data_IF_632117145317
#
_entry.id   IF_632117145317
#
_cell.length_a   1.000
_cell.length_b   1.000
_cell.length_c   1.000
_cell.angle_alpha   90.00
_cell.angle_beta   90.00
_cell.angle_gamma   90.00
#
_symmetry.space_group_name_H-M   'P 1'
#
loop_
_entity.id
_entity.type
_entity.pdbx_description
1 polymer ?
#
# COMPACT_ATOMS: atom_id res chain seq x y z
N UNK A 1 -22.65 22.14 -15.04
CA UNK A 1 -22.81 21.27 -14.01
C UNK A 1 -21.25 21.84 -12.78
N UNK A 2 -21.13 22.75 -11.97
CA UNK A 2 -20.19 23.00 -11.23
C UNK A 2 -20.17 21.97 -9.96
N UNK A 3 -18.55 21.77 -10.13
CA UNK A 3 -17.89 20.35 -9.44
C UNK A 3 -18.24 21.13 -8.25
N UNK A 4 -18.94 20.72 -7.16
CA UNK A 4 -18.39 21.35 -5.60
C UNK A 4 -17.39 20.58 -5.15
N UNK A 5 -16.78 22.12 -4.24
CA UNK A 5 -15.54 21.84 -3.34
C UNK A 5 -14.76 20.62 -2.96
N UNK A 6 -15.88 19.89 -2.42
CA UNK A 6 -15.58 18.30 -2.15
C UNK A 6 -15.26 17.07 -3.01
N UNK A 7 -15.97 17.54 -4.28
CA UNK A 7 -15.13 16.57 -5.06
C UNK A 7 -13.98 16.70 -6.25
N UNK A 8 -13.75 18.39 -5.88
CA UNK A 8 -12.27 18.54 -6.46
C UNK A 8 -11.34 18.45 -5.50
N UNK A 9 -11.77 18.62 -4.17
CA UNK A 9 -10.32 18.02 -3.22
C UNK A 9 -10.19 16.58 -3.19
N UNK A 10 -11.40 15.28 -3.24
CA UNK A 10 -11.61 14.26 -3.45
C UNK A 10 -10.74 13.57 -5.12
N UNK A 11 -11.23 14.25 -5.75
CA UNK A 11 -10.56 14.04 -7.42
C UNK A 11 -8.78 14.50 -7.25
N UNK A 12 -8.44 15.50 -6.32
CA UNK A 12 -7.09 15.54 -5.92
C UNK A 12 -6.45 14.54 -5.35
N UNK A 13 -6.90 14.24 -4.29
CA UNK A 13 -6.24 13.00 -3.87
C UNK A 13 -6.35 11.87 -4.27
N UNK A 14 -7.51 11.32 -5.17
CA UNK A 14 -7.29 10.25 -5.95
C UNK A 14 -6.42 10.45 -7.17
N UNK A 15 -6.23 11.86 -7.96
CA UNK A 15 -4.62 11.54 -8.85
C UNK A 15 -3.12 11.23 -7.83
N UNK A 16 -2.94 12.25 -6.66
CA UNK A 16 -1.78 12.32 -5.96
C UNK A 16 -1.59 10.70 -5.40
N UNK A 17 -2.45 9.99 -5.52
CA UNK A 17 -2.88 8.18 -4.89
C UNK A 17 -2.73 7.70 -6.06
N UNK A 18 -3.37 7.45 -7.17
CA UNK A 18 -2.75 7.31 -8.46
C UNK A 18 -1.31 7.02 -9.28
N UNK A 19 -0.90 8.70 -8.86
CA UNK A 19 0.28 8.79 -9.70
C UNK A 19 1.50 8.13 -8.34
N UNK A 20 0.98 8.10 -7.09
CA UNK A 20 2.05 7.19 -6.19
C UNK A 20 1.78 5.70 -6.07
N UNK A 21 0.64 5.14 -6.74
CA UNK A 21 0.13 3.79 -6.98
C UNK A 21 1.21 3.32 -8.12
N UNK A 22 1.18 4.14 -9.27
CA UNK A 22 1.65 3.90 -10.58
C UNK A 22 3.40 4.43 -10.34
N UNK A 23 4.31 4.80 -9.52
CA UNK A 23 4.92 5.13 -9.18
C UNK A 23 5.68 3.83 -8.77
N UNK A 24 5.06 3.20 -7.35
CA UNK A 24 5.70 2.00 -6.91
C UNK A 24 5.18 0.75 -7.64
N UNK A 25 4.38 0.83 -8.79
CA UNK A 25 4.14 -0.29 -10.11
C UNK A 25 5.05 -0.46 -10.53
N UNK A 26 5.95 1.04 -11.18
CA UNK A 26 6.73 0.86 -11.86
C UNK A 26 8.29 1.38 -11.35
N UNK A 27 8.60 1.36 -10.15
CA UNK A 27 9.72 1.78 -9.51
C UNK A 27 9.77 0.70 -8.28
N UNK A 28 10.95 0.53 -7.40
CA UNK A 28 10.30 -0.60 -6.54
C UNK A 28 10.88 0.63 -5.09
N UNK A 29 10.08 1.93 -5.35
CA UNK A 29 10.41 3.10 -4.08
C UNK A 29 8.97 2.63 -3.39
N UNK A 30 9.14 3.72 -2.10
CA UNK A 30 8.47 2.86 -0.89
C UNK A 30 8.15 4.09 -0.19
N UNK A 31 7.18 4.52 0.16
CA UNK A 31 7.01 5.43 1.54
C UNK A 31 7.64 4.94 2.76
N UNK A 32 8.68 5.89 3.32
CA UNK A 32 9.24 5.39 4.72
C UNK A 32 7.84 5.08 6.10
N UNK A 33 8.20 3.62 6.43
CA UNK A 33 7.18 3.16 7.30
C UNK A 33 5.58 3.11 7.07
N UNK A 34 4.63 3.13 7.40
CA UNK A 34 3.73 2.07 7.15
C UNK A 34 2.82 3.14 6.58
N UNK A 35 3.29 4.34 5.56
CA UNK A 35 2.57 4.80 4.79
C UNK A 35 2.25 4.32 3.74
N UNK A 36 3.11 3.56 3.21
CA UNK A 36 2.79 2.89 1.95
C UNK A 36 1.86 2.24 2.15
N UNK A 37 1.44 1.38 3.39
CA UNK A 37 0.01 0.40 3.57
C UNK A 37 -1.01 1.10 3.87
N UNK A 38 -1.17 2.46 4.45
CA UNK A 38 -2.10 3.33 4.68
C UNK A 38 -2.81 3.75 3.11
N UNK A 39 -1.78 4.00 1.96
CA UNK A 39 -2.30 4.35 0.69
C UNK A 39 -2.78 3.61 -0.11
N UNK A 40 -2.42 2.26 -0.20
CA UNK A 40 -2.47 1.09 -0.55
C UNK A 40 -4.20 0.83 -0.10
N UNK A 41 -4.22 1.20 1.57
CA UNK A 41 -5.57 1.05 1.86
C UNK A 41 -7.12 1.91 1.71
N UNK A 42 -5.88 3.49 2.02
CA UNK A 42 -7.21 4.43 1.68
C UNK A 42 -7.67 4.71 0.04
N UNK A 43 -6.85 4.99 -0.91
CA UNK A 43 -6.81 4.79 -2.41
C UNK A 43 -8.71 4.40 -3.47
N UNK A 44 -8.60 2.62 -2.50
CA UNK A 44 -9.98 2.18 -3.28
C UNK A 44 -10.65 2.58 -3.05
N UNK A 45 -11.12 2.69 -1.20
CA UNK A 45 -12.01 3.37 -0.71
C UNK A 45 -12.45 4.91 -1.10
N UNK A 46 -11.22 5.89 -1.55
CA UNK A 46 -11.43 7.20 -2.24
C UNK A 46 -12.28 6.98 -3.53
N UNK A 47 -11.93 6.08 -4.24
CA UNK A 47 -12.36 5.53 -6.19
C UNK A 47 -13.60 4.62 -5.40
N UNK A 48 -14.12 4.40 -4.97
CA UNK A 48 -15.21 3.60 -4.51
C UNK A 48 -16.42 4.87 -3.74
N UNK A 49 -15.89 5.44 -3.17
CA UNK A 49 -16.77 6.82 -2.92
C UNK A 49 -17.43 7.43 -3.64
N UNK A 50 -16.22 8.12 -4.91
CA UNK A 50 -16.03 8.80 -6.14
C UNK A 50 -17.69 8.34 -6.98
N UNK A 51 -16.93 7.21 -7.27
CA UNK A 51 -17.77 6.30 -8.28
C UNK A 51 -19.37 6.18 -7.47
N UNK A 52 -19.39 6.26 -6.18
CA UNK A 52 -21.15 5.97 -5.69
C UNK A 52 -21.46 7.64 -6.43
N UNK A 53 -20.76 8.54 -5.78
CA UNK A 53 -21.15 9.85 -6.20
C UNK A 53 -21.78 10.38 -7.22
N UNK A 54 -20.97 9.83 -8.29
CA UNK A 54 -20.84 10.39 -9.70
C UNK A 54 -22.05 9.33 -10.25
N UNK A 55 -22.22 7.87 -9.85
CA UNK A 55 -23.47 6.82 -10.65
C UNK A 55 -24.48 7.66 -9.46
N UNK A 56 -24.80 8.25 -8.67
CA UNK A 56 -26.10 8.82 -7.64
C UNK A 56 -26.58 10.29 -8.07
N UNK A 57 -25.26 10.93 -8.70
CA UNK A 57 -26.06 11.96 -9.10
C UNK A 57 -26.54 11.41 -10.83
N UNK A 58 -25.83 10.85 -11.56
CA UNK A 58 -26.34 10.49 -12.79
C UNK A 58 -27.54 9.64 -12.77
N UNK A 59 -28.09 9.19 -11.80
CA UNK A 59 -29.47 8.37 -11.56
C UNK A 59 -30.37 9.59 -11.14
N UNK A 60 -29.99 10.52 -10.34
CA UNK A 60 -31.02 11.33 -10.27
C UNK A 60 -31.28 12.06 -10.94
N UNK A 61 -30.35 12.60 -11.73
CA UNK A 61 -30.69 13.19 -13.43
C UNK A 61 -31.56 12.60 -14.02
N UNK A 62 -30.90 11.23 -14.73
CA UNK A 62 -31.64 10.68 -15.84
C UNK A 62 -32.49 9.66 -15.25
N UNK A 63 -32.52 9.60 -14.04
CA UNK A 63 -33.77 8.70 -13.35
C UNK A 63 -33.91 6.95 -14.31
N UNK A 64 -32.37 7.11 -14.71
CA UNK A 64 -32.80 5.21 -15.18
C UNK A 64 -32.88 4.45 -14.61
N UNK A 65 -33.18 3.74 -14.35
CA UNK A 65 -33.38 1.99 -13.77
C UNK A 65 -32.08 1.44 -13.68
N UNK A 66 -31.52 1.32 -14.61
CA UNK A 66 -30.53 0.04 -15.23
C UNK A 66 -29.47 0.92 -13.75
N UNK A 67 -29.31 2.44 -14.07
CA UNK A 67 -27.98 2.97 -13.25
C UNK A 67 -28.83 2.69 -11.76
N UNK A 68 -30.09 2.92 -11.56
CA UNK A 68 -30.48 2.33 -10.03
C UNK A 68 -30.21 1.23 -9.40
N UNK A 69 -30.79 0.19 -10.78
CA UNK A 69 -30.03 -1.45 -10.36
C UNK A 69 -28.51 -1.28 -9.80
N UNK A 70 -27.53 -1.18 -10.68
CA UNK A 70 -26.60 -0.77 -10.47
C UNK A 70 -26.05 -0.25 -9.50
N UNK A 71 -26.36 0.81 -8.69
CA UNK A 71 -26.44 1.37 -7.75
C UNK A 71 -26.90 0.30 -6.51
N UNK A 72 -27.76 -0.19 -6.32
CA UNK A 72 -28.78 -0.87 -5.25
C UNK A 72 -27.91 -2.17 -5.63
N UNK A 73 -27.07 -2.96 -6.24
CA UNK A 73 -26.36 -3.83 -6.23
C UNK A 73 -25.00 -3.71 -5.91
N UNK A 74 -24.29 -2.54 -6.00
CA UNK A 74 -22.81 -2.23 -5.48
C UNK A 74 -23.07 -1.72 -3.78
N UNK A 75 -24.40 -1.51 -3.74
CA UNK A 75 -24.50 -1.03 -1.91
C UNK A 75 -24.39 -2.39 -1.09
N UNK A 76 -25.55 -3.27 -1.91
CA UNK A 76 -25.04 -5.01 -1.26
C UNK A 76 -23.97 -5.74 -1.09
N UNK A 77 -22.98 -5.33 -1.99
CA UNK A 77 -21.73 -5.57 -2.33
C UNK A 77 -20.96 -4.69 -1.61
N UNK A 78 -21.14 -3.46 -1.43
CA UNK A 78 -20.11 -2.80 -0.70
C UNK A 78 -19.73 -3.52 1.22
N UNK A 79 -20.79 -3.73 2.07
CA UNK A 79 -20.42 -3.80 3.28
C UNK A 79 -20.06 -5.19 3.23
N UNK A 80 -19.78 -6.23 2.14
CA UNK A 80 -19.00 -7.13 2.03
C UNK A 80 -17.60 -7.01 1.40
N UNK A 81 -17.23 -5.83 0.23
CA UNK A 81 -16.18 -5.26 0.07
C UNK A 81 -15.29 -4.71 1.80
N UNK A 82 -15.67 -4.32 2.51
CA UNK A 82 -16.07 -3.88 3.36
C UNK A 82 -15.28 -4.61 4.66
N UNK A 83 -16.12 -5.98 4.81
CA UNK A 83 -15.69 -7.35 5.60
C UNK A 83 -14.41 -7.58 5.30
N UNK A 84 -14.24 -7.90 3.72
CA UNK A 84 -12.98 -8.59 3.47
C UNK A 84 -11.81 -7.81 3.50
N UNK A 85 -11.71 -6.64 3.20
CA UNK A 85 -10.77 -5.39 3.69
C UNK A 85 -10.19 -5.10 5.13
N UNK A 86 -11.18 -5.50 6.09
CA UNK A 86 -11.47 -5.18 7.16
C UNK A 86 -10.49 -7.01 7.90
N UNK A 87 -11.05 -8.12 7.32
CA UNK A 87 -10.03 -8.89 7.41
C UNK A 87 -9.12 -9.05 6.69
N UNK A 88 -8.79 -8.50 5.51
CA UNK A 88 -7.07 -8.52 5.15
C UNK A 88 -6.77 -7.43 6.35
N UNK A 89 -7.05 -6.54 6.78
CA UNK A 89 -6.33 -5.57 7.16
C UNK A 89 -5.72 -6.33 8.80
N UNK A 90 -6.93 -7.00 9.21
CA UNK A 90 -6.81 -7.66 10.76
C UNK A 90 -5.11 -9.28 10.54
N UNK A 91 -5.32 -9.50 9.20
CA UNK A 91 -4.22 -10.39 8.85
C UNK A 91 -2.84 -9.76 8.24
N UNK A 92 -3.09 -8.85 7.87
CA UNK A 92 -1.55 -7.94 7.83
C UNK A 92 -1.43 -7.02 8.86
N UNK A 93 -2.04 -6.52 9.96
CA UNK A 93 -1.65 -5.89 10.44
C UNK A 93 -0.91 -6.62 11.81
N UNK A 94 -0.52 -8.31 11.33
CA UNK A 94 -0.26 -8.38 13.05
C UNK A 94 1.24 -8.00 12.61
N UNK A 95 1.85 -7.89 13.95
CA UNK A 95 3.30 -7.00 13.53
C UNK A 95 4.17 -8.18 13.19
N UNK A 96 4.66 -8.49 12.10
CA UNK A 96 5.75 -9.13 11.82
C UNK A 96 7.13 -8.72 11.21
N UNK A 97 7.19 -7.18 11.19
CA UNK A 97 8.08 -6.43 10.51
C UNK A 97 9.20 -5.89 11.92
N UNK A 98 10.01 -6.67 11.75
CA UNK A 98 11.19 -6.52 12.71
C UNK A 98 12.38 -5.51 12.10
N UNK A 99 12.68 -4.34 12.42
CA UNK A 99 13.61 -3.31 12.11
C UNK A 99 15.31 -4.03 12.50
N UNK A 100 15.59 -5.01 11.88
CA UNK A 100 17.14 -5.08 12.37
C UNK A 100 18.58 -4.19 12.59
N UNK A 101 17.93 -2.74 11.71
CA UNK A 101 18.93 -2.15 11.00
C UNK A 101 18.13 -0.92 10.60
N UNK A 102 18.37 0.24 11.21
CA UNK A 102 17.80 1.81 10.64
C UNK A 102 19.27 2.78 10.53
N UNK A 103 19.28 3.09 9.53
CA UNK A 103 20.30 4.66 9.35
C UNK A 103 19.83 5.61 8.57
N UNK A 104 20.10 6.59 8.24
CA UNK A 104 19.72 7.14 7.49
C UNK A 104 20.36 6.99 5.33
N UNK A 105 21.68 5.91 5.11
CA UNK A 105 21.64 5.37 4.14
C UNK A 105 20.58 3.96 3.98
N UNK A 106 20.94 3.12 4.94
CA UNK A 106 20.02 1.70 5.03
C UNK A 106 19.64 1.31 6.08
N UNK A 107 18.43 0.78 5.44
CA UNK A 107 17.48 -0.02 6.51
C UNK A 107 17.23 -1.44 6.14
N UNK A 108 16.99 -2.40 6.72
CA UNK A 108 17.34 -3.46 7.27
C UNK A 108 15.30 -3.80 7.55
N UNK A 109 15.10 -4.63 7.25
CA UNK A 109 13.73 -4.94 7.91
C UNK A 109 13.57 -6.54 7.15
N UNK A 110 13.03 -6.95 8.74
CA UNK A 110 12.68 -8.65 8.42
C UNK A 110 11.41 -8.63 8.57
N UNK A 111 10.69 -9.19 7.25
CA UNK A 111 8.77 -9.63 6.92
C UNK A 111 9.33 -10.76 7.37
N UNK A 112 7.98 -11.10 8.92
CA UNK A 112 7.75 -12.70 9.00
C UNK A 112 6.48 -12.94 8.57
N UNK A 113 6.50 -13.89 7.72
CA UNK A 113 5.37 -14.29 7.08
C UNK A 113 4.37 -14.44 7.63
N UNK A 114 3.23 -13.75 7.59
CA UNK A 114 1.80 -13.94 8.35
C UNK A 114 1.19 -15.42 8.42
N UNK A 115 1.13 -15.87 7.21
CA UNK A 115 0.79 -17.51 7.40
C UNK A 115 1.32 -18.95 5.64
N UNK A 116 1.24 -19.97 6.18
CA UNK A 116 1.61 -21.00 5.23
C UNK A 116 3.04 -20.92 4.71
N UNK A 117 3.75 -20.18 4.85
CA UNK A 117 5.17 -20.34 4.30
C UNK A 117 5.81 -20.18 5.58
N UNK A 118 6.24 -21.01 6.30
CA UNK A 118 7.83 -21.01 7.94
C UNK A 118 8.70 -20.04 7.22
N UNK A 119 8.74 -19.13 6.02
CA UNK A 119 9.78 -18.52 5.79
C UNK A 119 9.79 -16.93 6.19
N UNK A 120 10.59 -16.48 7.11
CA UNK A 120 11.11 -14.88 6.91
C UNK A 120 11.52 -14.63 6.12
N UNK A 121 11.13 -13.73 5.67
CA UNK A 121 11.72 -12.89 4.65
C UNK A 121 12.32 -11.18 4.75
N UNK A 122 13.66 -11.25 4.02
CA UNK A 122 14.28 -9.80 4.47
C UNK A 122 14.36 -9.30 3.61
N UNK A 123 14.47 -7.45 3.68
CA UNK A 123 14.67 -6.62 2.74
C UNK A 123 15.70 -5.51 3.34
N UNK A 124 16.78 -5.37 2.40
CA UNK A 124 17.25 -4.01 2.57
C UNK A 124 17.36 -2.98 1.65
N UNK A 125 17.10 -1.97 2.20
CA UNK A 125 15.81 -0.51 1.86
C UNK A 125 17.23 0.53 1.44
N UNK A 126 17.77 0.93 0.51
CA UNK A 126 18.26 2.24 0.41
C UNK A 126 17.25 3.37 0.93
N UNK A 127 17.80 4.60 1.97
CA UNK A 127 16.94 5.46 2.87
C UNK A 127 17.36 6.73 1.84
N UNK A 128 16.15 7.54 1.41
CA UNK A 128 16.11 8.48 1.20
C UNK A 128 14.88 9.42 1.06
N UNK A 129 15.22 9.70 2.28
CA UNK A 129 13.61 10.47 3.20
C UNK A 129 12.93 11.39 2.56
N UNK A 130 12.19 11.36 2.12
CA UNK A 130 11.20 10.75 2.64
C UNK A 130 10.55 9.13 2.31
N UNK A 131 11.42 8.58 1.35
CA UNK A 131 11.12 7.45 0.57
C UNK A 131 12.62 6.33 0.50
N UNK A 132 11.99 4.96 0.41
CA UNK A 132 12.73 4.19 0.86
C UNK A 132 12.78 3.30 -1.25
N UNK A 133 14.33 2.86 -1.12
CA UNK A 133 14.29 2.16 -2.08
C UNK A 133 14.74 0.71 -1.70
N UNK A 134 13.75 0.07 -2.30
CA UNK A 134 14.17 -1.61 -2.23
C UNK A 134 15.53 -2.18 -3.25
N UNK A 135 16.53 -2.55 -2.64
CA UNK A 135 17.57 -2.90 -3.01
C UNK A 135 18.03 -4.43 -3.24
N UNK A 136 17.73 -4.84 -2.36
CA UNK A 136 17.39 -6.60 -2.11
C UNK A 136 16.58 -7.15 -1.22
N UNK A 137 15.90 -8.30 -1.70
CA UNK A 137 14.86 -9.02 -0.87
C UNK A 137 15.05 -10.30 -1.09
N UNK A 138 14.86 -11.15 -0.21
CA UNK A 138 15.26 -12.73 0.16
C UNK A 138 14.75 -13.59 1.33
N UNK A 139 14.95 -14.83 1.11
CA UNK A 139 14.75 -15.69 2.65
C UNK A 139 15.54 -15.42 3.57
N UNK A 140 15.52 -15.44 4.51
CA UNK A 140 15.80 -14.79 5.81
C UNK A 140 16.30 -15.91 6.48
N UNK A 141 17.77 -15.56 7.05
CA UNK A 141 18.99 -16.46 7.53
C UNK A 141 19.38 -16.09 8.79
N UNK A 142 19.73 -16.70 9.41
CA UNK A 142 20.03 -15.61 10.71
C UNK A 142 21.51 -15.18 10.30
N UNK A 143 22.42 -15.43 9.62
CA UNK A 143 23.19 -14.37 9.00
C UNK A 143 23.28 -13.40 8.91
N UNK A 144 21.96 -12.63 8.51
CA UNK A 144 21.53 -11.46 7.91
C UNK A 144 21.66 -10.84 9.63
N UNK A 145 20.97 -11.56 10.75
CA UNK A 145 21.42 -10.84 11.96
C UNK A 145 22.88 -9.97 12.11
N UNK A 146 23.46 -9.95 11.38
CA UNK A 146 24.87 -9.88 11.30
C UNK A 146 24.81 -8.32 10.78
N UNK A 147 23.82 -8.21 9.87
CA UNK A 147 23.91 -7.09 9.01
C UNK A 147 23.34 -5.37 10.16
N UNK A 148 24.24 -5.41 10.82
CA UNK A 148 24.14 -3.82 11.70
C UNK A 148 24.66 -2.91 11.99
N UNK A 149 25.36 -2.73 10.95
CA UNK A 149 26.60 -1.33 10.26
C UNK A 149 26.37 -1.43 9.18
N UNK A 150 25.80 0.00 8.12
CA UNK A 150 26.70 -0.53 6.78
C UNK A 150 28.09 -0.67 5.69
N UNK A 151 28.79 -1.17 7.21
CA UNK A 151 29.98 -1.39 6.15
C UNK A 151 29.91 -3.17 5.85
N UNK A 152 29.17 -3.58 6.95
CA UNK A 152 28.69 -5.04 6.79
C UNK A 152 27.35 -5.34 5.51
N UNK A 153 26.60 -4.13 5.54
CA UNK A 153 25.50 -4.24 4.62
C UNK A 153 26.19 -3.97 3.25
N UNK A 154 27.11 -3.01 2.92
CA UNK A 154 27.63 -2.58 1.44
C UNK A 154 28.56 -4.05 1.51
N UNK A 155 29.31 -5.14 2.08
CA UNK A 155 30.25 -6.25 1.71
C UNK A 155 28.95 -6.91 1.42
N UNK A 156 27.97 -7.10 2.49
CA UNK A 156 26.77 -8.22 1.97
C UNK A 156 26.55 -7.94 0.01
N UNK A 157 25.96 -6.94 0.00
CA UNK A 157 25.86 -6.24 -1.30
C UNK A 157 26.55 -6.53 -2.05
N UNK A 158 27.92 -6.63 -2.13
CA UNK A 158 29.05 -6.90 -2.95
C UNK A 158 29.20 -8.40 -3.27
N UNK A 159 29.12 -9.10 -2.35
CA UNK A 159 29.29 -10.63 -2.22
C UNK A 159 28.22 -11.14 -2.86
N UNK A 160 26.68 -10.86 -2.64
CA UNK A 160 25.62 -11.23 -3.38
C UNK A 160 25.20 -9.95 -4.27
N UNK A 161 25.26 -9.93 -5.61
CA UNK A 161 24.47 -9.04 -6.04
C UNK A 161 23.08 -8.97 -6.78
#
# INVERSE_FOLDING_TARGET
MEMTRTTKITLGLCGIDATYIILTLLTPVRLIGNAHEWMWQITPSLFIFLFFRIAYTEWRQRKDAVIGCLMTGATIVLPFALLLLLLQLYLTNAPNDEILYSSNKYRVVINSGAFVTNSDFFRIEKVYWPFVYIIKEGYYDDELRKLDNPERIERFLRENP
#
